data_IF_934920028073
#
_entry.id   IF_934920028073
#
_cell.length_a   1.000
_cell.length_b   1.000
_cell.length_c   1.000
_cell.angle_alpha   90.00
_cell.angle_beta   90.00
_cell.angle_gamma   90.00
#
_symmetry.space_group_name_H-M   'P 1'
#
loop_
_entity.id
_entity.type
_entity.pdbx_description
1 polymer ?
#
# COMPACT_ATOMS: atom_id res chain seq x y z
N UNK A 1 6.53 12.31 -18.68
CA UNK A 1 5.46 13.35 -19.35
C UNK A 1 4.80 14.40 -18.06
N UNK A 2 5.04 15.43 -18.20
CA UNK A 2 4.40 16.22 -16.93
C UNK A 2 3.58 15.78 -16.52
N UNK A 3 3.27 15.91 -15.13
CA UNK A 3 2.66 15.00 -14.00
C UNK A 3 1.09 15.36 -13.96
N UNK A 4 -0.14 15.39 -13.95
CA UNK A 4 -1.30 16.31 -13.90
C UNK A 4 -1.71 16.63 -12.31
N UNK A 5 -2.21 17.59 -11.97
CA UNK A 5 -2.14 18.56 -11.12
C UNK A 5 -2.53 17.70 -9.81
N UNK A 6 -3.25 16.50 -10.06
CA UNK A 6 -3.80 15.32 -9.04
C UNK A 6 -2.36 14.74 -8.71
N UNK A 7 -1.82 14.28 -9.76
CA UNK A 7 -0.50 13.42 -9.56
C UNK A 7 0.80 13.88 -8.48
N UNK A 8 0.88 15.64 -8.44
CA UNK A 8 1.45 16.69 -8.19
C UNK A 8 1.42 16.56 -6.75
N UNK A 9 -0.06 16.76 -6.20
CA UNK A 9 -0.90 16.87 -4.65
C UNK A 9 -0.87 16.19 -4.25
N UNK A 10 -0.60 14.47 -4.95
CA UNK A 10 -0.77 13.39 -4.38
C UNK A 10 0.67 12.97 -3.91
N UNK A 11 1.79 13.06 -4.39
CA UNK A 11 3.26 13.61 -3.85
C UNK A 11 3.09 14.05 -2.78
N UNK A 12 3.12 15.70 -3.19
CA UNK A 12 3.04 16.44 -2.14
C UNK A 12 2.47 16.36 -0.77
N UNK A 13 0.76 15.59 -1.20
CA UNK A 13 0.36 14.97 0.21
C UNK A 13 0.79 13.70 0.83
N UNK A 14 1.59 13.17 0.28
CA UNK A 14 2.06 11.94 0.72
C UNK A 14 3.00 11.95 1.50
N UNK A 15 4.56 12.93 0.78
CA UNK A 15 5.39 12.99 1.32
C UNK A 15 5.73 13.99 2.91
N UNK A 16 4.62 15.30 2.54
CA UNK A 16 4.26 15.96 4.08
C UNK A 16 3.94 14.81 4.94
N UNK A 17 2.70 13.94 5.04
CA UNK A 17 2.85 13.06 5.96
C UNK A 17 3.66 11.87 6.33
N UNK A 18 4.38 11.49 5.43
CA UNK A 18 5.82 10.76 5.91
C UNK A 18 6.68 11.93 6.67
N UNK A 19 6.95 13.12 6.60
CA UNK A 19 7.68 13.72 7.49
C UNK A 19 7.34 13.96 8.42
N UNK A 20 5.61 13.77 8.87
CA UNK A 20 5.32 13.87 9.92
C UNK A 20 5.99 13.61 11.52
N UNK A 21 6.52 12.35 11.20
CA UNK A 21 6.86 12.26 12.46
C UNK A 21 8.58 12.06 12.67
N UNK A 22 8.99 12.71 11.92
CA UNK A 22 10.64 12.82 11.90
C UNK A 22 11.42 11.03 10.96
N UNK A 23 10.80 10.48 11.29
CA UNK A 23 11.31 8.94 11.04
C UNK A 23 11.00 8.58 9.33
N UNK A 24 11.69 9.51 8.73
CA UNK A 24 12.27 8.68 7.41
C UNK A 24 12.96 7.54 7.00
N UNK A 25 12.70 6.27 6.85
CA UNK A 25 13.51 5.17 5.94
C UNK A 25 13.97 5.65 4.55
N UNK A 26 14.49 4.70 4.46
CA UNK A 26 15.56 5.46 3.00
C UNK A 26 14.04 4.48 2.06
N UNK A 27 13.32 3.83 2.26
CA UNK A 27 12.83 2.94 1.37
C UNK A 27 11.56 3.67 1.38
N UNK A 28 11.00 4.44 1.92
CA UNK A 28 9.61 5.03 2.17
C UNK A 28 9.30 6.21 0.89
N UNK A 29 10.35 6.63 0.27
CA UNK A 29 10.02 7.14 -1.26
C UNK A 29 9.90 6.31 -2.52
N UNK A 30 10.37 5.24 -2.58
CA UNK A 30 9.91 3.88 -3.32
C UNK A 30 8.51 3.68 -3.09
N UNK A 31 7.82 3.61 -1.98
CA UNK A 31 6.83 3.64 -1.60
C UNK A 31 6.10 4.55 -2.06
N UNK A 32 6.20 5.66 -1.95
CA UNK A 32 5.30 7.18 -2.26
C UNK A 32 5.66 7.03 -4.41
N UNK A 33 6.05 6.34 -4.52
CA UNK A 33 6.53 6.75 -6.03
C UNK A 33 5.60 5.54 -6.66
N UNK A 34 5.93 4.58 -6.15
CA UNK A 34 4.93 3.07 -6.37
C UNK A 34 3.51 3.56 -6.05
N UNK A 35 2.49 4.19 -5.32
CA UNK A 35 1.68 4.08 -5.24
C UNK A 35 0.86 5.10 -6.18
N UNK A 36 1.93 6.10 -7.21
CA UNK A 36 1.45 6.72 -8.35
C UNK A 36 1.09 6.19 -9.57
N UNK A 37 1.69 5.22 -9.37
CA UNK A 37 1.48 4.09 -10.80
C UNK A 37 2.95 4.69 -11.57
N UNK A 38 3.42 3.82 -12.35
CA UNK A 38 4.82 3.66 -13.39
C UNK A 38 4.70 4.62 -14.60
N UNK A 39 4.10 6.23 -14.14
CA UNK A 39 4.19 7.06 -15.17
C UNK A 39 5.21 8.12 -14.85
N UNK A 40 5.93 8.47 -14.48
CA UNK A 40 7.12 9.33 -13.64
C UNK A 40 8.46 9.00 -14.62
N UNK A 41 8.72 9.75 -15.26
CA UNK A 41 9.71 9.53 -16.34
C UNK A 41 11.29 9.85 -15.32
N UNK A 42 12.32 9.29 -15.65
CA UNK A 42 13.30 9.45 -14.68
C UNK A 42 13.73 10.55 -13.92
N UNK A 43 13.84 11.19 -15.16
CA UNK A 43 14.23 12.90 -14.95
C UNK A 43 13.56 13.44 -13.81
N UNK A 44 12.39 13.32 -14.25
CA UNK A 44 10.97 13.51 -13.55
C UNK A 44 11.12 13.55 -11.85
N UNK A 45 11.19 11.82 -11.23
CA UNK A 45 11.27 11.25 -10.94
C UNK A 45 12.98 11.51 -9.68
N UNK A 46 13.77 11.63 -10.62
CA UNK A 46 15.10 12.33 -9.29
C UNK A 46 14.63 13.97 -8.86
N UNK A 47 14.03 14.73 -9.41
CA UNK A 47 13.66 16.33 -9.32
C UNK A 47 12.46 15.71 -7.93
N UNK A 48 11.54 14.99 -8.07
CA UNK A 48 10.76 14.62 -7.41
C UNK A 48 11.47 14.18 -5.85
N UNK A 49 11.96 13.18 -6.21
CA UNK A 49 12.67 12.57 -4.86
C UNK A 49 13.87 13.37 -3.75
N UNK A 50 14.49 14.45 -5.05
CA UNK A 50 15.16 15.48 -4.06
C UNK A 50 14.14 16.43 -3.47
N UNK A 51 13.04 16.84 -3.84
CA UNK A 51 12.02 17.35 -3.21
C UNK A 51 11.25 16.77 -2.23
N UNK A 52 10.99 15.84 -2.18
CA UNK A 52 10.66 15.08 -1.16
C UNK A 52 11.33 14.34 -0.12
N UNK A 53 12.69 14.56 -0.48
CA UNK A 53 13.77 14.54 0.75
C UNK A 53 13.38 15.81 2.11
N UNK A 54 13.25 17.13 1.13
CA UNK A 54 12.90 18.42 2.35
C UNK A 54 11.91 19.09 2.55
N UNK A 55 11.01 18.98 3.83
CA UNK A 55 9.88 18.95 3.82
C UNK A 55 9.32 20.51 3.84
N UNK A 56 10.21 21.52 3.79
CA UNK A 56 10.17 22.49 3.80
C UNK A 56 10.36 23.09 2.30
N UNK A 57 10.97 22.79 1.69
CA UNK A 57 10.90 22.74 0.14
C UNK A 57 9.56 21.82 -0.86
N UNK A 58 8.58 20.93 0.25
CA UNK A 58 7.77 20.30 -0.09
C UNK A 58 6.37 21.27 -0.02
N UNK A 59 6.50 21.69 1.03
CA UNK A 59 5.26 22.58 1.29
C UNK A 59 5.35 23.96 1.09
N UNK A 60 6.26 24.11 -0.11
CA UNK A 60 6.73 25.46 -0.24
C UNK A 60 6.23 25.44 -2.02
N UNK A 61 6.61 24.37 -2.42
CA UNK A 61 6.16 23.51 -3.47
C UNK A 61 4.15 23.76 -3.58
N UNK A 62 4.23 22.88 -2.59
CA UNK A 62 2.56 22.57 -2.40
C UNK A 62 1.60 23.88 -2.70
N UNK A 63 2.44 25.03 -1.75
CA UNK A 63 1.53 26.44 -1.91
C UNK A 63 1.88 26.99 -3.36
N UNK A 64 2.89 26.80 -3.87
CA UNK A 64 2.24 26.78 -5.39
C UNK A 64 1.80 26.21 -6.12
N UNK A 65 1.20 24.94 -5.87
CA UNK A 65 0.21 24.06 -6.65
C UNK A 65 -1.51 25.11 -6.49
N UNK A 66 -1.88 24.64 -7.56
CA UNK A 66 -3.37 24.97 -7.85
C UNK A 66 -3.97 23.53 -7.32
N UNK A 67 -5.55 24.41 -6.74
CA UNK A 67 -6.01 23.37 -6.31
C UNK A 67 -6.66 22.06 -7.08
N UNK A 68 -6.24 20.76 -6.88
CA UNK A 68 -6.73 19.66 -8.05
C UNK A 68 -8.29 20.21 -8.07
N UNK A 69 -8.80 19.69 -8.99
CA UNK A 69 -10.48 19.12 -9.14
C UNK A 69 -11.29 18.58 -7.86
N UNK A 70 -11.95 19.08 -7.37
CA UNK A 70 -12.58 18.36 -6.30
C UNK A 70 -13.03 17.09 -5.89
N UNK A 71 -13.52 16.24 -7.35
CA UNK A 71 -13.55 14.94 -7.56
C UNK A 71 -12.14 14.06 -6.89
N UNK A 72 -11.13 14.45 -6.89
CA UNK A 72 -9.98 13.90 -6.39
C UNK A 72 -9.28 14.22 -5.15
N UNK A 73 -10.08 14.98 -4.27
CA UNK A 73 -9.68 15.33 -2.45
C UNK A 73 -10.00 14.00 -2.13
N UNK A 74 -10.91 13.14 -2.18
CA UNK A 74 -10.80 12.09 -1.07
C UNK A 74 -9.48 11.11 -1.69
N UNK A 75 -9.16 11.11 -2.72
CA UNK A 75 -8.08 10.32 -3.03
C UNK A 75 -7.07 10.54 -3.13
N UNK A 76 -6.73 11.37 -3.04
CA UNK A 76 -5.58 12.23 -2.66
C UNK A 76 -5.12 12.17 -0.76
N UNK A 77 -6.34 12.00 -0.39
CA UNK A 77 -6.31 12.08 0.87
C UNK A 77 -5.87 10.91 1.58
N UNK A 78 -6.59 9.62 1.01
CA UNK A 78 -6.43 8.55 1.27
C UNK A 78 -5.78 7.95 1.09
N UNK A 79 -4.80 8.40 -0.10
CA UNK A 79 -3.23 8.12 -0.35
C UNK A 79 -2.07 8.51 0.68
N UNK A 80 -2.52 9.71 0.79
CA UNK A 80 -1.66 10.59 2.15
C UNK A 80 -1.74 9.91 3.22
N UNK A 81 -3.13 9.55 3.75
CA UNK A 81 -3.08 8.70 5.14
C UNK A 81 -2.54 7.44 4.98
N UNK A 82 -2.42 6.34 4.35
CA UNK A 82 -1.81 4.83 3.86
C UNK A 82 -0.23 5.35 4.17
N UNK A 83 0.25 6.26 3.75
CA UNK A 83 1.55 6.40 4.02
C UNK A 83 1.48 6.67 4.86
N UNK A 84 0.74 7.51 6.45
CA UNK A 84 0.77 7.29 7.42
C UNK A 84 0.63 5.80 8.26
N UNK A 85 -0.33 5.41 7.30
CA UNK A 85 -0.52 3.75 8.34
C UNK A 85 0.56 2.67 7.60
N UNK A 86 1.66 2.94 7.34
CA UNK A 86 3.05 2.28 7.01
C UNK A 86 3.27 1.16 8.62
N UNK A 87 3.15 1.91 9.60
CA UNK A 87 3.54 1.02 10.63
C UNK A 87 2.10 0.56 11.96
N UNK A 88 0.94 0.64 10.97
CA UNK A 88 -0.08 0.06 11.05
C UNK A 88 -0.96 0.99 12.12
N UNK A 89 -0.56 2.17 12.02
CA UNK A 89 -1.75 2.78 12.91
C UNK A 89 -1.00 4.46 12.59
N UNK A 90 -1.52 5.34 12.89
CA UNK A 90 -1.47 6.85 12.64
C UNK A 90 -1.15 7.39 13.75
N UNK A 91 0.20 8.26 14.02
CA UNK A 91 0.11 9.40 14.72
C UNK A 91 -0.69 10.71 15.13
N UNK A 92 -0.83 11.29 16.01
CA UNK A 92 -1.15 12.38 16.23
C UNK A 92 -0.64 13.38 15.28
N UNK A 93 1.25 13.81 14.82
CA UNK A 93 1.07 14.02 14.46
C UNK A 93 0.90 14.67 12.66
N UNK A 94 0.51 12.69 11.61
CA UNK A 94 0.39 12.77 10.77
C UNK A 94 -1.04 13.46 10.70
N UNK A 95 -2.10 13.38 11.75
CA UNK A 95 -3.32 13.66 11.68
C UNK A 95 -3.54 14.78 11.49
N UNK A 96 -2.36 15.54 12.44
CA UNK A 96 -2.68 16.95 11.99
C UNK A 96 -2.09 17.81 10.55
N UNK A 97 -1.14 17.32 9.76
CA UNK A 97 -0.78 17.30 8.87
C UNK A 97 -1.74 16.97 7.67
N UNK A 98 -2.36 15.74 7.88
CA UNK A 98 -4.02 15.31 7.22
C UNK A 98 -4.59 16.25 7.19
N UNK A 99 -5.01 16.91 8.59
CA UNK A 99 -6.17 17.95 8.69
C UNK A 99 -5.98 19.17 7.97
N UNK A 100 -4.67 19.19 7.67
CA UNK A 100 -3.90 20.48 6.92
C UNK A 100 -4.19 20.80 5.65
N UNK A 101 -3.95 19.22 5.01
CA UNK A 101 -3.97 18.56 3.87
C UNK A 101 -5.67 19.05 3.73
N UNK A 102 -6.64 18.32 3.89
CA UNK A 102 -7.97 18.21 3.99
C UNK A 102 -8.21 19.81 4.21
N UNK A 103 -7.82 20.41 4.99
CA UNK A 103 -8.80 22.10 4.54
C UNK A 103 -8.27 22.47 3.48
N UNK A 104 -7.11 22.78 2.81
CA UNK A 104 -6.37 22.88 1.79
C UNK A 104 -7.24 22.60 0.27
N UNK A 105 -7.56 21.23 0.62
CA UNK A 105 -8.82 20.47 -0.43
C UNK A 105 -10.26 21.28 -0.23
N UNK A 106 -10.14 21.44 0.84
CA UNK A 106 -11.82 22.01 1.10
C UNK A 106 -12.71 21.10 1.61
N UNK A 107 -11.63 19.92 2.46
CA UNK A 107 -12.62 18.89 2.97
C UNK A 107 -13.25 19.40 4.54
N UNK A 108 -14.07 19.39 5.37
CA UNK A 108 -14.37 19.58 6.46
C UNK A 108 -13.57 18.50 7.54
N UNK A 109 -13.41 18.96 8.45
CA UNK A 109 -12.45 18.35 9.59
C UNK A 109 -13.21 16.97 10.61
N UNK A 110 -14.14 16.90 10.18
CA UNK A 110 -15.28 15.87 10.77
C UNK A 110 -15.11 14.71 9.86
N UNK A 111 -15.29 15.04 9.15
CA UNK A 111 -15.32 14.22 7.60
C UNK A 111 -14.12 13.70 7.26
N UNK A 112 -12.85 13.74 7.92
CA UNK A 112 -11.56 13.47 7.47
C UNK A 112 -11.27 12.47 8.94
N UNK A 113 -11.59 12.86 9.78
CA UNK A 113 -11.65 11.91 11.15
C UNK A 113 -12.23 10.27 10.83
N UNK A 114 -13.76 10.86 10.25
CA UNK A 114 -14.63 9.33 10.33
C UNK A 114 -14.05 8.31 8.74
N UNK A 115 -12.89 9.53 7.95
CA UNK A 115 -12.72 8.88 6.48
C UNK A 115 -11.31 8.39 6.94
N UNK A 116 -10.41 8.27 7.94
CA UNK A 116 -9.20 7.70 8.62
C UNK A 116 -9.45 6.64 9.52
N UNK A 117 -10.74 6.78 9.74
CA UNK A 117 -10.94 5.54 10.73
C UNK A 117 -11.61 4.08 9.92
N UNK A 118 -11.93 4.52 8.74
CA UNK A 118 -12.43 3.94 7.55
C UNK A 118 -11.30 2.99 7.10
N UNK A 119 -10.47 3.78 6.29
CA UNK A 119 -9.00 3.54 6.02
C UNK A 119 -7.59 2.99 6.84
N UNK A 120 -8.15 2.70 8.06
CA UNK A 120 -7.03 2.25 9.05
C UNK A 120 -8.01 0.90 9.10
N UNK A 121 -9.40 0.72 9.19
CA UNK A 121 -9.97 -0.56 9.71
C UNK A 121 -10.02 -1.42 7.76
N UNK A 122 -10.07 -0.30 6.73
CA UNK A 122 -9.32 -1.08 5.71
C UNK A 122 -7.99 -1.75 5.26
N UNK A 123 -7.26 -0.78 6.12
CA UNK A 123 -5.58 -1.03 5.92
C UNK A 123 -5.60 -2.31 6.52
N UNK A 124 -5.77 -2.24 7.95
CA UNK A 124 -5.83 -3.80 8.84
C UNK A 124 -6.24 -4.65 8.13
N UNK A 125 -7.42 -4.77 7.81
CA UNK A 125 -8.35 -6.24 7.04
C UNK A 125 -7.31 -6.53 5.83
N UNK A 126 -6.65 -5.39 5.29
CA UNK A 126 -5.98 -6.26 3.96
C UNK A 126 -5.02 -6.37 4.06
N UNK A 127 -4.44 -6.16 5.52
CA UNK A 127 -3.33 -6.58 5.88
C UNK A 127 -3.05 -8.53 6.18
N UNK A 128 -4.47 -8.53 6.96
CA UNK A 128 -4.90 -10.07 7.37
C UNK A 128 -4.86 -10.76 5.88
N UNK A 129 -5.57 -10.15 4.94
CA UNK A 129 -5.85 -10.96 3.82
C UNK A 129 -4.81 -11.52 2.82
N UNK A 130 -3.97 -10.46 3.20
CA UNK A 130 -2.41 -10.67 2.32
C UNK A 130 -1.55 -11.40 3.61
N UNK A 131 -1.46 -11.25 4.30
CA UNK A 131 -0.98 -12.30 5.35
C UNK A 131 -1.85 -14.09 5.37
N UNK A 132 -3.01 -14.38 5.18
CA UNK A 132 -3.71 -15.01 5.13
C UNK A 132 -2.95 -15.93 3.63
N UNK A 133 -3.13 -15.41 2.32
CA UNK A 133 -2.84 -15.42 1.17
C UNK A 133 -1.34 -15.85 0.90
N UNK A 134 -0.43 -15.11 1.72
CA UNK A 134 0.44 -15.57 1.73
C UNK A 134 1.21 -16.54 2.35
N UNK A 135 0.41 -16.84 3.96
CA UNK A 135 0.45 -18.52 4.37
C UNK A 135 0.00 -19.55 3.45
N UNK A 136 -1.10 -19.32 2.80
CA UNK A 136 -1.50 -20.26 1.77
C UNK A 136 -0.50 -20.69 0.85
N UNK A 137 0.11 -19.90 -0.10
CA UNK A 137 0.97 -19.76 -0.90
C UNK A 137 2.21 -20.36 -0.55
N UNK A 138 2.66 -20.14 0.99
CA UNK A 138 3.73 -20.76 1.20
C UNK A 138 3.83 -22.11 1.65
N UNK A 139 2.41 -22.53 1.74
CA UNK A 139 2.00 -24.16 2.39
C UNK A 139 1.37 -24.74 1.11
N UNK A 140 1.64 -24.36 0.38
CA UNK A 140 1.08 -25.07 -0.91
C UNK A 140 1.60 -26.60 -1.35
N UNK A 141 2.57 -26.39 -0.87
CA UNK A 141 3.70 -28.08 -1.29
C UNK A 141 3.49 -28.91 0.04
N UNK A 142 2.76 -27.90 1.43
CA UNK A 142 2.71 -28.87 2.59
C UNK A 142 4.26 -28.84 3.00
N UNK A 143 5.35 -27.96 2.71
CA UNK A 143 6.91 -27.70 2.85
C UNK A 143 7.22 -26.46 2.78
N UNK A 144 6.91 -25.32 4.11
CA UNK A 144 7.84 -24.66 4.04
C UNK A 144 9.10 -24.30 4.11
N UNK A 145 9.98 -24.27 3.09
CA UNK A 145 11.30 -24.27 2.92
C UNK A 145 11.90 -22.98 3.41
N UNK A 146 13.43 -22.68 3.79
CA UNK A 146 13.50 -21.59 4.39
C UNK A 146 13.89 -20.32 3.89
N UNK A 147 13.90 -20.18 2.40
CA UNK A 147 13.73 -19.43 1.66
C UNK A 147 12.42 -18.42 1.99
N UNK A 148 11.66 -19.46 1.39
CA UNK A 148 10.14 -18.89 1.93
C UNK A 148 9.45 -18.40 2.50
N UNK A 149 10.30 -19.25 3.87
CA UNK A 149 9.83 -18.80 5.17
C UNK A 149 10.41 -17.23 5.71
N UNK A 150 11.68 -17.30 4.89
CA UNK A 150 12.48 -15.83 5.19
C UNK A 150 11.73 -14.53 4.22
N UNK A 151 11.40 -15.00 3.56
CA UNK A 151 10.37 -13.59 2.80
C UNK A 151 8.97 -13.60 3.37
N UNK A 152 7.93 -14.86 3.69
CA UNK A 152 6.98 -14.71 4.19
C UNK A 152 6.92 -13.52 5.71
N UNK A 153 8.21 -13.94 6.60
CA UNK A 153 8.36 -13.61 7.29
C UNK A 153 8.90 -11.95 7.56
N UNK A 154 9.85 -11.23 5.89
CA UNK A 154 9.76 -10.18 5.67
C UNK A 154 8.54 -9.97 5.32
N UNK A 155 7.63 -10.54 4.42
CA UNK A 155 6.25 -10.24 4.59
C UNK A 155 5.56 -9.78 5.21
N UNK A 156 5.59 -10.28 6.84
CA UNK A 156 4.64 -10.67 7.50
C UNK A 156 5.14 -8.77 8.28
N UNK A 157 6.63 -8.60 8.62
CA UNK A 157 6.73 -7.61 9.34
C UNK A 157 7.01 -6.23 8.59
N UNK A 158 6.34 -5.98 7.14
CA UNK A 158 6.30 -4.91 6.55
C UNK A 158 4.83 -4.67 6.69
N UNK A 159 3.76 -5.18 6.82
CA UNK A 159 2.45 -5.22 6.80
C UNK A 159 1.79 -3.92 7.84
N UNK A 160 1.57 -3.07 7.39
CA UNK A 160 0.68 -2.08 8.05
C UNK A 160 -0.23 -2.81 9.35
N UNK A 161 0.24 -3.23 10.48
CA UNK A 161 -0.77 -3.94 11.64
C UNK A 161 -0.12 -3.74 12.60
N UNK A 162 -1.31 -2.93 13.77
CA UNK A 162 -0.23 -2.57 15.19
C UNK A 162 -0.12 -3.66 16.20
N UNK A 163 1.28 -3.69 16.72
CA UNK A 163 1.65 -4.39 17.56
C UNK A 163 1.00 -5.66 17.89
N UNK A 164 0.14 -5.04 18.71
CA UNK A 164 -1.08 -6.26 19.07
C UNK A 164 -1.84 -7.06 18.28
N UNK A 165 -1.71 -7.03 16.83
CA UNK A 165 -1.90 -7.97 15.68
C UNK A 165 -1.10 -8.53 15.50
N UNK A 166 -0.14 -8.70 15.67
CA UNK A 166 1.07 -8.74 14.96
C UNK A 166 1.67 -10.73 15.48
N UNK A 167 1.05 -11.29 15.96
CA UNK A 167 1.04 -12.75 16.75
C UNK A 167 0.12 -13.20 15.83
N UNK A 168 -1.10 -12.90 16.09
CA UNK A 168 -2.41 -13.36 14.95
C UNK A 168 -1.99 -13.61 13.60
N UNK A 169 -1.53 -12.96 13.11
CA UNK A 169 -0.51 -13.10 11.59
C UNK A 169 0.65 -14.04 11.66
N UNK A 170 1.31 -13.93 12.28
CA UNK A 170 2.22 -14.96 12.40
C UNK A 170 1.58 -16.14 13.13
N UNK A 171 0.85 -16.33 13.52
CA UNK A 171 -0.23 -17.92 13.71
C UNK A 171 -0.77 -18.39 12.18
N UNK A 172 -1.06 -17.72 11.42
CA UNK A 172 -1.56 -17.85 10.39
C UNK A 172 -0.47 -18.91 9.57
N UNK A 173 0.95 -18.91 9.77
CA UNK A 173 1.59 -19.15 9.52
C UNK A 173 1.74 -20.64 9.20
N UNK A 174 1.30 -21.04 10.84
CA UNK A 174 1.19 -22.46 10.35
C UNK A 174 -0.17 -23.25 10.19
N UNK A 175 -1.26 -22.05 10.69
CA UNK A 175 -2.69 -22.49 10.41
C UNK A 175 -2.78 -21.78 9.32
N UNK A 176 -2.53 -21.92 7.52
CA UNK A 176 -3.23 -21.05 7.24
C UNK A 176 -4.76 -21.15 7.04
N UNK A 177 -5.50 -19.78 6.41
CA UNK A 177 -7.30 -20.20 6.40
C UNK A 177 -7.25 -20.67 4.80
N UNK A 178 -8.52 -20.83 4.49
CA UNK A 178 -9.25 -21.51 3.48
C UNK A 178 -9.12 -20.38 2.17
N UNK A 179 -8.55 -21.02 0.91
CA UNK A 179 -8.53 -20.25 -0.30
C UNK A 179 -9.44 -19.49 -0.55
N UNK A 180 -10.98 -20.13 -0.66
CA UNK A 180 -12.17 -19.35 -0.52
C UNK A 180 -12.61 -18.52 0.36
N UNK A 181 -12.16 -18.42 1.69
CA UNK A 181 -12.31 -17.42 2.30
C UNK A 181 -11.91 -16.15 2.39
N UNK A 182 -10.46 -16.22 1.50
CA UNK A 182 -9.74 -15.33 1.34
C UNK A 182 -10.03 -14.59 0.53
N UNK A 183 -10.40 -15.64 -0.99
CA UNK A 183 -11.06 -14.75 -2.45
C UNK A 183 -12.42 -14.17 -2.19
N UNK A 184 -13.32 -14.83 -0.89
CA UNK A 184 -14.56 -14.50 -0.91
C UNK A 184 -14.61 -12.54 -0.12
N UNK A 185 -13.31 -12.84 0.90
CA UNK A 185 -13.27 -11.65 1.75
C UNK A 185 -12.43 -10.41 0.60
N UNK A 186 -11.44 -11.05 -0.22
CA UNK A 186 -11.26 -9.94 -1.49
C UNK A 186 -12.06 -9.76 -1.92
N UNK A 187 -12.59 -10.45 -2.49
CA UNK A 187 -13.91 -10.02 -3.75
C UNK A 187 -14.71 -8.81 -2.92
N UNK A 188 -15.55 -8.89 -1.78
CA UNK A 188 -16.09 -7.43 -0.83
C UNK A 188 -14.96 -6.77 -0.53
N UNK A 189 -14.35 -6.39 -1.12
CA UNK A 189 -13.07 -5.15 -1.29
C UNK A 189 -13.29 -3.93 -2.28
N UNK A 190 -13.07 -3.03 -2.70
CA UNK A 190 -12.87 -2.21 -3.62
C UNK A 190 -11.68 -3.01 -4.88
N UNK A 191 -11.91 -2.43 -6.13
CA UNK A 191 -10.72 -3.02 -6.94
C UNK A 191 -9.56 -2.46 -7.06
N UNK A 192 -9.10 -1.12 -5.93
CA UNK A 192 -7.74 -0.92 -5.94
C UNK A 192 -7.34 -1.43 -4.51
N UNK A 193 -8.00 -1.81 -3.37
CA UNK A 193 -7.81 -2.82 -1.95
C UNK A 193 -7.34 -4.44 -2.67
N UNK A 194 -8.07 -5.07 -3.82
CA UNK A 194 -7.80 -6.10 -4.61
C UNK A 194 -6.52 -5.85 -5.13
N UNK A 195 -6.42 -5.30 -5.78
CA UNK A 195 -4.49 -4.84 -6.40
C UNK A 195 -3.76 -4.52 -5.64
N UNK A 196 -3.83 -3.98 -5.02
CA UNK A 196 -2.47 -4.10 -3.59
C UNK A 196 -2.31 -5.09 -2.84
N UNK A 197 -3.61 -5.78 -2.58
CA UNK A 197 -3.48 -6.93 -1.92
C UNK A 197 -2.51 -8.36 -2.49
N UNK A 198 -3.06 -8.53 -4.10
CA UNK A 198 -2.11 -9.13 -4.77
C UNK A 198 -0.64 -9.04 -4.82
N UNK A 199 -0.39 -7.23 -4.97
CA UNK A 199 1.01 -6.54 -5.41
C UNK A 199 1.79 -7.24 -4.18
N UNK A 200 0.98 -6.80 -3.02
CA UNK A 200 1.70 -7.27 -1.83
C UNK A 200 2.28 -9.05 -1.97
N UNK A 201 1.66 -9.85 -2.53
CA UNK A 201 1.90 -11.51 -2.27
C UNK A 201 3.36 -11.31 -3.72
N UNK A 202 3.46 -10.51 -4.58
CA UNK A 202 4.48 -10.74 -6.26
C UNK A 202 5.62 -11.56 -5.37
N UNK A 203 6.66 -10.78 -4.45
CA UNK A 203 7.80 -11.50 -3.66
C UNK A 203 7.68 -12.98 -3.23
N UNK A 204 6.92 -13.56 -2.90
CA UNK A 204 6.71 -14.39 -2.20
C UNK A 204 6.67 -15.22 -3.18
N UNK A 205 5.84 -14.92 -4.64
CA UNK A 205 5.21 -16.13 -5.56
C UNK A 205 6.69 -16.27 -6.71
N UNK A 206 7.28 -15.25 -6.41
CA UNK A 206 8.83 -15.15 -7.27
C UNK A 206 9.98 -16.22 -6.55
N UNK A 207 10.25 -16.23 -4.95
CA UNK A 207 11.02 -16.42 -4.13
C UNK A 207 10.77 -18.28 -4.18
N UNK A 208 9.69 -18.51 -4.92
CA UNK A 208 9.47 -20.24 -4.74
C UNK A 208 10.05 -20.45 -5.74
N UNK A 209 11.33 -21.41 -4.92
CA UNK A 209 12.43 -22.32 -6.30
C UNK A 209 11.33 -23.23 -7.39
N UNK A 210 9.89 -23.52 -6.86
CA UNK A 210 9.00 -24.32 -7.49
C UNK A 210 8.16 -23.47 -8.47
N UNK A 211 8.16 -22.49 -8.32
CA UNK A 211 7.68 -20.94 -9.05
C UNK A 211 6.49 -21.26 -9.98
N UNK A 212 6.26 -22.69 -10.29
CA UNK A 212 5.42 -22.90 -11.48
C UNK A 212 3.56 -22.81 -10.79
N UNK A 213 3.59 -23.60 -9.58
CA UNK A 213 2.38 -23.56 -8.74
C UNK A 213 2.09 -22.79 -8.23
N UNK A 214 3.18 -22.07 -7.54
CA UNK A 214 2.42 -20.77 -7.00
C UNK A 214 2.41 -19.27 -7.78
N UNK A 215 2.60 -19.53 -8.91
CA UNK A 215 2.06 -18.47 -9.83
C UNK A 215 1.18 -18.99 -10.89
N UNK A 216 0.75 -20.27 -11.09
CA UNK A 216 -0.33 -20.90 -11.36
C UNK A 216 -1.82 -20.56 -10.32
N UNK A 217 -1.29 -20.41 -9.26
CA UNK A 217 -2.52 -20.01 -7.79
C UNK A 217 -2.31 -18.74 -8.04
N UNK A 218 -1.52 -18.08 -8.14
CA UNK A 218 -1.71 -16.52 -8.29
C UNK A 218 -2.53 -16.27 -9.66
N UNK A 219 -2.31 -16.83 -10.73
CA UNK A 219 -3.47 -16.18 -11.76
C UNK A 219 -4.66 -16.51 -11.39
N UNK A 220 -4.76 -17.83 -10.95
CA UNK A 220 -6.24 -18.33 -11.05
C UNK A 220 -6.89 -17.55 -9.49
N UNK A 221 -6.59 -16.60 -8.22
CA UNK A 221 -7.25 -15.98 -8.20
C UNK A 221 -7.16 -14.60 -8.30
N UNK A 222 -5.89 -13.96 -9.15
CA UNK A 222 -6.12 -13.03 -9.90
C UNK A 222 -7.86 -12.98 -10.48
N UNK A 223 -8.04 -14.11 -11.98
CA UNK A 223 -8.67 -13.89 -12.12
C UNK A 223 -10.09 -14.31 -11.48
N UNK A 224 -10.06 -14.79 -10.70
CA UNK A 224 -11.23 -14.87 -9.72
C UNK A 224 -11.71 -13.39 -8.81
N UNK A 225 -10.66 -12.42 -9.01
CA UNK A 225 -10.57 -11.33 -8.62
C UNK A 225 -11.46 -9.91 -9.58
N UNK A 226 -11.56 -10.85 -10.86
CA UNK A 226 -11.91 -9.69 -11.99
C UNK A 226 -9.96 -8.91 -12.28
N UNK A 227 -9.24 -9.27 -11.60
CA UNK A 227 -7.66 -8.58 -12.43
C UNK A 227 -7.91 -9.43 -13.46
N UNK A 228 -7.22 -8.87 -14.88
CA UNK A 228 -6.99 -9.52 -15.87
C UNK A 228 -5.94 -10.25 -16.20
N UNK A 229 -5.77 -11.54 -16.86
CA UNK A 229 -4.81 -11.95 -17.50
C UNK A 229 -3.06 -11.05 -17.72
N UNK A 230 -3.19 -9.91 -18.40
CA UNK A 230 -1.88 -9.04 -18.67
C UNK A 230 -1.78 -8.01 -17.61
N UNK A 231 -2.69 -7.87 -17.02
CA UNK A 231 -2.28 -7.09 -15.50
C UNK A 231 -1.66 -7.83 -14.45
N UNK A 232 -2.24 -9.45 -14.21
CA UNK A 232 -1.56 -10.40 -13.13
C UNK A 232 0.09 -10.79 -13.66
N UNK A 233 0.34 -10.67 -15.21
CA UNK A 233 1.20 -11.11 -15.81
C UNK A 233 2.43 -9.89 -15.35
N UNK A 234 1.97 -9.21 -15.49
CA UNK A 234 2.92 -7.57 -15.62
C UNK A 234 2.99 -7.47 -14.06
N UNK A 235 2.18 -7.76 -12.97
CA UNK A 235 2.38 -8.06 -11.85
C UNK A 235 3.88 -8.70 -11.39
N UNK A 236 3.85 -10.31 -11.85
CA UNK A 236 5.15 -10.94 -11.33
C UNK A 236 6.13 -10.61 -12.35
N UNK A 237 6.34 -9.96 -13.65
CA UNK A 237 7.37 -9.72 -14.50
C UNK A 237 8.23 -8.76 -13.95
N UNK A 238 7.45 -8.20 -12.85
CA UNK A 238 8.38 -6.95 -12.17
C UNK A 238 9.03 -7.03 -11.38
#
# INVERSE_FOLDING_TARGET
>A
MPLSPEQEWTLAACGLVAHADEILEVDEWDRVLWMLDDRIAGDDATEWTELLADADRLRQHLDTLAPPPPLFSEEILEKAWRMALADGEGSEQEARVHDELARRLGVPAEEVAGLRARWLEQAQRRSELVAGFAAIVANLDGRLDPSEAAELDALLDRLPVADGRRPALEAMRDEPPALDEIVGALLGSDAEERRIALWAIVPLVRASARGERERALFLDVASRLAISDAEAERMLDR
#
